data_IF_910961447819
#
_entry.id   IF_910961447819
#
_cell.length_a   1.000
_cell.length_b   1.000
_cell.length_c   1.000
_cell.angle_alpha   90.00
_cell.angle_beta   90.00
_cell.angle_gamma   90.00
#
_symmetry.space_group_name_H-M   'P 1'
#
loop_
_entity.id
_entity.type
_entity.pdbx_description
1 polymer ?
#
# COMPACT_ATOMS: atom_id res chain seq x y z
N UNK A 1 -33.59 17.86 39.36
CA UNK A 1 -33.86 17.25 37.79
C UNK A 1 -32.47 18.65 36.96
N UNK A 2 -32.11 19.99 37.10
CA UNK A 2 -31.42 20.88 36.87
C UNK A 2 -29.89 20.25 36.51
N UNK A 3 -29.24 19.42 37.36
CA UNK A 3 -28.27 18.81 37.41
C UNK A 3 -28.19 17.21 36.87
N UNK A 4 -29.39 16.61 36.55
CA UNK A 4 -29.43 15.25 36.01
C UNK A 4 -29.41 15.63 34.51
N UNK A 5 -29.62 17.01 33.92
CA UNK A 5 -29.79 17.38 32.78
C UNK A 5 -28.32 17.59 32.47
N UNK A 6 -27.54 17.83 32.95
CA UNK A 6 -26.42 18.74 32.68
C UNK A 6 -25.02 17.17 32.36
N UNK A 7 -25.33 15.90 33.45
CA UNK A 7 -25.02 14.98 32.99
C UNK A 7 -25.27 14.33 32.43
N UNK A 8 -26.27 14.23 31.25
CA UNK A 8 -26.58 13.43 30.73
C UNK A 8 -26.27 14.45 29.10
N UNK A 9 -26.43 15.50 29.18
CA UNK A 9 -25.43 16.16 28.16
C UNK A 9 -23.88 16.18 28.02
N UNK A 10 -23.17 15.80 29.25
CA UNK A 10 -21.85 15.75 29.25
C UNK A 10 -21.54 14.27 28.57
N UNK A 11 -22.60 13.34 28.56
CA UNK A 11 -22.42 11.90 28.50
C UNK A 11 -22.53 11.92 26.84
N UNK A 12 -23.33 12.46 26.53
CA UNK A 12 -23.52 12.51 24.92
C UNK A 12 -22.73 12.83 24.14
N UNK A 13 -21.64 14.03 24.42
CA UNK A 13 -20.47 14.85 24.07
C UNK A 13 -19.25 13.67 23.84
N UNK A 14 -19.14 12.75 24.48
CA UNK A 14 -18.13 12.02 24.33
C UNK A 14 -18.10 10.56 23.71
N UNK A 15 -19.78 10.01 23.00
CA UNK A 15 -19.90 9.52 22.11
C UNK A 15 -19.42 9.86 20.50
N UNK A 16 -19.13 10.90 20.49
CA UNK A 16 -18.69 11.95 18.92
C UNK A 16 -17.27 12.03 18.48
N UNK A 17 -16.54 10.80 19.62
CA UNK A 17 -15.39 10.38 19.20
C UNK A 17 -14.71 9.45 18.42
N UNK A 18 -15.55 9.04 17.45
CA UNK A 18 -15.34 8.22 16.82
C UNK A 18 -15.27 8.27 15.29
N UNK A 19 -14.64 7.74 14.37
CA UNK A 19 -13.89 7.71 13.39
C UNK A 19 -13.25 9.16 12.95
N UNK A 20 -12.05 8.84 13.03
CA UNK A 20 -11.37 9.80 11.89
C UNK A 20 -10.66 7.96 11.17
N UNK A 21 -11.51 7.70 10.03
CA UNK A 21 -11.12 7.03 9.03
C UNK A 21 -9.63 7.27 8.55
N UNK A 22 -8.46 6.67 9.32
CA UNK A 22 -7.75 7.17 8.41
C UNK A 22 -7.78 6.64 7.00
N UNK A 23 -7.91 7.80 6.09
CA UNK A 23 -7.94 7.51 4.80
C UNK A 23 -6.81 7.24 4.32
N UNK A 24 -5.96 6.40 4.59
CA UNK A 24 -4.69 5.86 4.20
C UNK A 24 -4.41 5.01 3.31
N UNK A 25 -5.56 4.52 2.20
CA UNK A 25 -5.71 4.46 1.02
C UNK A 25 -5.60 5.18 -0.31
N UNK A 26 -4.61 5.60 -0.46
CA UNK A 26 -4.55 6.90 -1.76
C UNK A 26 -5.03 6.15 -2.46
N UNK A 27 -5.36 4.78 -2.93
CA UNK A 27 -5.36 4.21 -4.16
C UNK A 27 -6.02 3.33 -4.08
N UNK A 28 -7.20 3.01 -4.36
CA UNK A 28 -7.89 1.44 -4.22
C UNK A 28 -8.34 0.64 -5.72
N UNK A 29 -8.83 -0.99 -4.90
CA UNK A 29 -8.69 -1.72 -6.28
C UNK A 29 -9.64 -0.80 -7.40
N UNK A 30 -8.90 -1.07 -8.89
CA UNK A 30 -9.75 -0.66 -9.61
C UNK A 30 -9.06 1.06 -10.43
N UNK A 31 -8.32 1.64 -9.66
CA UNK A 31 -7.86 3.10 -9.80
C UNK A 31 -6.83 2.65 -10.69
N UNK A 32 -6.56 4.31 -11.50
CA UNK A 32 -5.64 4.58 -12.14
C UNK A 32 -4.64 4.52 -11.22
N UNK A 33 -3.30 4.14 -11.35
CA UNK A 33 -1.76 4.34 -10.61
C UNK A 33 -1.38 5.91 -11.15
N UNK A 34 -1.67 6.63 -10.13
CA UNK A 34 -1.34 7.63 -10.47
C UNK A 34 0.09 7.96 -10.49
N UNK A 35 0.65 8.82 -11.10
CA UNK A 35 1.89 9.09 -11.51
C UNK A 35 3.22 9.23 -10.67
N UNK A 36 4.17 8.41 -10.55
CA UNK A 36 5.71 8.11 -9.82
C UNK A 36 6.96 7.96 -10.53
N UNK A 37 7.81 8.54 -9.91
CA UNK A 37 8.82 8.42 -10.11
C UNK A 37 9.82 7.39 -9.59
N UNK A 38 11.02 6.46 -9.62
CA UNK A 38 11.65 5.74 -8.63
C UNK A 38 13.01 5.70 -8.90
N UNK A 39 13.77 6.15 -7.98
CA UNK A 39 15.36 6.20 -8.21
C UNK A 39 16.02 5.20 -7.91
N UNK A 40 16.06 4.23 -8.65
CA UNK A 40 17.38 2.87 -8.39
C UNK A 40 19.04 3.45 -8.69
N UNK A 41 19.23 2.39 -7.67
CA UNK A 41 20.98 2.60 -7.29
C UNK A 41 21.08 1.57 -8.97
N UNK A 42 21.27 0.70 -9.28
CA UNK A 42 21.27 -0.04 -10.37
C UNK A 42 21.03 0.83 -11.66
N UNK A 43 19.91 0.66 -11.96
CA UNK A 43 19.16 0.97 -13.10
C UNK A 43 18.56 2.08 -13.62
N UNK A 44 19.26 3.09 -12.68
CA UNK A 44 18.57 4.65 -13.24
C UNK A 44 17.01 4.86 -12.60
N UNK A 45 16.30 5.82 -13.20
CA UNK A 45 15.37 6.06 -13.05
C UNK A 45 14.18 5.74 -13.86
N UNK A 46 13.02 5.15 -13.06
CA UNK A 46 12.02 4.52 -13.54
C UNK A 46 11.02 5.39 -13.69
N UNK A 47 9.68 5.39 -14.48
CA UNK A 47 8.66 6.61 -14.45
C UNK A 47 7.73 5.14 -14.52
N UNK A 48 6.38 5.67 -13.88
CA UNK A 48 5.41 4.80 -14.52
C UNK A 48 4.58 4.84 -15.51
N UNK A 49 4.84 5.82 -16.68
CA UNK A 49 4.68 5.79 -17.96
C UNK A 49 5.22 4.87 -18.56
N UNK A 50 6.75 4.24 -18.06
CA UNK A 50 7.15 3.54 -18.43
C UNK A 50 6.67 1.82 -18.41
N UNK A 51 5.58 1.82 -17.67
CA UNK A 51 5.42 0.65 -17.09
C UNK A 51 3.61 0.30 -17.45
N UNK A 52 2.99 1.11 -18.49
CA UNK A 52 1.73 1.03 -18.81
C UNK A 52 1.77 0.17 -19.94
N UNK A 53 0.60 -0.70 -19.99
CA UNK A 53 0.57 -2.16 -20.80
C UNK A 53 1.40 -3.13 -20.18
N UNK A 54 2.07 -3.31 -18.72
CA UNK A 54 2.50 -4.27 -18.38
C UNK A 54 2.09 -4.81 -17.03
N UNK A 55 1.98 -5.62 -16.66
CA UNK A 55 1.37 -6.47 -15.51
C UNK A 55 2.99 -6.01 -14.65
N UNK A 56 3.05 -5.17 -13.28
CA UNK A 56 3.97 -4.86 -12.41
C UNK A 56 3.25 -5.04 -11.17
N UNK A 57 4.77 -5.85 -10.27
CA UNK A 57 4.61 -6.75 -8.81
C UNK A 57 5.43 -5.22 -8.03
N UNK A 58 5.23 -4.67 -7.18
CA UNK A 58 5.57 -3.78 -6.33
C UNK A 58 5.85 -4.18 -5.12
N UNK A 59 7.42 -5.18 -4.54
CA UNK A 59 7.33 -5.64 -3.45
C UNK A 59 7.90 -4.77 -2.66
N UNK A 60 7.53 -4.25 -1.16
CA UNK A 60 8.33 -3.22 -0.07
C UNK A 60 8.72 -4.12 1.07
N UNK A 61 10.28 -3.89 1.17
CA UNK A 61 10.47 -4.68 2.48
C UNK A 61 11.27 -4.08 2.85
N UNK A 62 12.04 -4.40 4.06
CA UNK A 62 12.99 -3.14 4.61
C UNK A 62 14.43 -5.56 4.77
N UNK A 63 15.35 -4.75 5.21
CA UNK A 63 16.59 -6.01 5.50
C UNK A 63 16.67 -6.81 6.77
N UNK A 64 15.78 -6.06 7.42
CA UNK A 64 15.79 -6.50 8.97
C UNK A 64 14.36 -7.19 9.30
N UNK A 65 13.92 -7.47 7.89
CA UNK A 65 12.35 -8.27 7.94
C UNK A 65 12.43 -9.47 7.98
N UNK A 66 11.99 -10.27 8.72
CA UNK A 66 12.22 -11.37 8.56
C UNK A 66 11.05 -11.97 7.97
N UNK A 67 10.06 -11.85 7.88
CA UNK A 67 8.69 -12.42 6.59
C UNK A 67 9.10 -11.82 5.62
N UNK A 68 9.06 -10.89 4.91
CA UNK A 68 10.10 -10.07 4.34
C UNK A 68 10.89 -10.99 3.26
N UNK A 69 11.68 -11.41 3.79
CA UNK A 69 12.41 -12.28 3.49
C UNK A 69 12.49 -13.32 2.91
N UNK A 70 11.70 -14.05 3.65
CA UNK A 70 10.46 -15.42 3.45
C UNK A 70 9.67 -15.80 1.95
N UNK A 71 8.77 -13.97 1.85
CA UNK A 71 7.77 -13.74 0.74
C UNK A 71 9.01 -13.54 -0.37
N UNK A 72 10.02 -13.20 -0.20
CA UNK A 72 10.91 -12.72 -1.43
C UNK A 72 11.67 -13.73 -1.96
N UNK A 73 11.85 -14.97 -0.92
CA UNK A 73 12.60 -16.19 -1.68
C UNK A 73 11.46 -17.35 -2.17
N UNK A 74 10.13 -16.84 -1.67
CA UNK A 74 9.33 -17.39 -2.68
C UNK A 74 9.08 -16.88 -4.02
N UNK A 75 8.61 -15.64 -4.54
CA UNK A 75 8.75 -15.00 -5.12
C UNK A 75 9.79 -15.11 -6.04
N UNK A 76 10.99 -15.31 -6.16
CA UNK A 76 12.28 -15.66 -6.66
C UNK A 76 12.01 -17.13 -7.04
N UNK A 77 11.62 -18.40 -6.20
CA UNK A 77 11.58 -19.52 -6.93
C UNK A 77 10.20 -19.75 -7.30
N UNK A 78 9.46 -19.05 -7.65
CA UNK A 78 8.00 -19.81 -8.43
C UNK A 78 7.44 -18.53 -8.89
N UNK A 79 7.61 -17.48 -9.33
CA UNK A 79 7.52 -16.20 -9.49
C UNK A 79 7.89 -16.30 -10.82
N UNK A 80 9.20 -15.70 -10.38
CA UNK A 80 10.38 -15.08 -11.20
C UNK A 80 10.76 -16.17 -12.37
N UNK A 81 10.93 -17.49 -11.97
CA UNK A 81 11.55 -18.16 -13.26
C UNK A 81 10.18 -18.36 -14.16
N UNK A 82 8.54 -17.90 -13.91
CA UNK A 82 7.84 -18.43 -14.52
C UNK A 82 7.28 -17.37 -15.37
N UNK A 83 7.50 -16.07 -15.39
CA UNK A 83 7.82 -14.72 -15.42
C UNK A 83 8.63 -13.97 -16.20
N UNK A 84 9.95 -14.25 -15.79
CA UNK A 84 11.07 -13.73 -16.23
C UNK A 84 11.43 -13.51 -17.40
N UNK A 85 11.06 -14.01 -18.66
CA UNK A 85 10.55 -13.81 -19.71
C UNK A 85 9.37 -13.44 -20.55
N UNK A 86 8.58 -13.02 -19.70
CA UNK A 86 7.52 -12.27 -20.14
C UNK A 86 7.65 -10.71 -20.80
N UNK A 87 7.96 -10.23 -21.46
CA UNK A 87 8.03 -8.60 -21.85
C UNK A 87 7.02 -8.04 -21.57
N UNK A 88 5.95 -8.24 -21.15
CA UNK A 88 4.23 -7.40 -20.28
C UNK A 88 4.47 -7.95 -18.92
N UNK A 89 5.84 -8.34 -18.23
CA UNK A 89 6.06 -8.55 -16.79
C UNK A 89 6.93 -7.90 -16.51
N UNK A 90 6.84 -7.10 -15.26
CA UNK A 90 8.19 -6.12 -14.50
C UNK A 90 7.79 -6.48 -13.39
N UNK A 91 8.89 -6.34 -12.51
CA UNK A 91 9.09 -6.63 -10.99
C UNK A 91 10.44 -5.86 -10.40
#
# INVERSE_FOLDING_TARGET
MRKVILFCAATLFSLLSFAQESDADIVKVGDNIPAFTLHSTANGTINSADLKGKVVLINIFATWCGPCQSELAEVQKILWPKYKNNKDFCM
#
